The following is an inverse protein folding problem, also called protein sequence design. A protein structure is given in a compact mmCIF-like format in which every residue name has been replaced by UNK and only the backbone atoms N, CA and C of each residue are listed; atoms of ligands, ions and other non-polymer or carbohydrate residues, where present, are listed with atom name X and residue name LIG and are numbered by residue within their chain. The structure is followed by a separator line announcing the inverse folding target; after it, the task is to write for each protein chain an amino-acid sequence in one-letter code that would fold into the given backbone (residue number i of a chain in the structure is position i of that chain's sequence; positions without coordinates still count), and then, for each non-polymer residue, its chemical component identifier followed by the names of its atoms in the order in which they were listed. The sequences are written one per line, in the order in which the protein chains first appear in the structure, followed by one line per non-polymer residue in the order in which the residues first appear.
data_IF_826399085211
#
_entry.id   IF_826399085211
#
_cell.length_a   1.000
_cell.length_b   1.000
_cell.length_c   1.000
_cell.angle_alpha   90.00
_cell.angle_beta   90.00
_cell.angle_gamma   90.00
#
_symmetry.space_group_name_H-M   'P 1'
#
loop_
_entity.id
_entity.type
_entity.pdbx_description
1 polymer ?
#
# COMPACT_ATOMS: atom_id res chain seq x y z
N UNK A 1 58.08 50.02 28.99
CA UNK A 1 57.20 48.73 29.52
C UNK A 1 55.55 48.84 29.45
N UNK A 2 55.30 48.17 28.86
CA UNK A 2 53.63 47.86 28.75
C UNK A 2 53.35 46.96 27.44
N UNK A 3 53.32 45.52 28.15
CA UNK A 3 53.09 44.22 27.58
C UNK A 3 52.34 43.20 28.08
N UNK A 4 51.68 43.10 29.52
CA UNK A 4 50.83 42.35 29.94
C UNK A 4 49.27 42.11 29.48
N UNK A 5 48.63 43.34 29.40
CA UNK A 5 47.27 43.27 28.84
C UNK A 5 46.72 43.09 27.98
N UNK A 6 47.69 43.16 26.60
CA UNK A 6 47.20 42.90 25.09
C UNK A 6 47.46 41.18 24.69
N UNK A 7 48.11 40.36 25.61
CA UNK A 7 48.36 39.08 25.35
C UNK A 7 46.66 38.23 26.03
N UNK A 8 46.26 38.81 27.15
CA UNK A 8 45.12 38.14 27.64
C UNK A 8 43.80 38.62 26.95
N UNK A 9 43.84 39.58 26.08
CA UNK A 9 42.37 40.20 25.37
C UNK A 9 42.49 39.62 24.32
N UNK A 10 43.42 38.97 23.45
CA UNK A 10 43.95 38.49 22.39
C UNK A 10 43.87 37.09 22.32
N UNK A 11 43.98 36.37 23.92
CA UNK A 11 43.21 34.98 24.18
C UNK A 11 42.16 35.12 24.37
N UNK A 12 41.31 35.87 25.22
CA UNK A 12 39.97 36.10 25.50
C UNK A 12 39.10 36.01 24.07
N UNK A 13 39.55 37.16 22.86
CA UNK A 13 38.91 37.30 21.36
C UNK A 13 39.08 36.13 21.00
N UNK A 14 40.40 34.94 20.97
CA UNK A 14 39.99 33.78 20.09
C UNK A 14 39.43 32.92 20.79
N UNK A 15 39.27 32.68 22.12
CA UNK A 15 38.45 32.03 22.76
C UNK A 15 36.70 31.85 22.83
N UNK A 16 36.13 32.96 22.88
CA UNK A 16 35.05 33.46 22.58
C UNK A 16 34.54 32.89 20.77
N UNK A 17 35.48 33.38 20.00
CA UNK A 17 35.19 33.25 18.76
C UNK A 17 35.11 31.90 18.53
N UNK A 18 35.76 30.30 19.17
CA UNK A 18 35.94 29.29 18.88
C UNK A 18 34.61 28.57 19.93
N UNK A 19 34.27 29.21 21.13
CA UNK A 19 33.18 29.10 21.78
C UNK A 19 31.70 29.56 20.58
N UNK A 20 32.02 30.27 20.05
CA UNK A 20 30.52 30.90 19.54
C UNK A 20 30.59 30.04 17.60
N UNK A 21 32.10 29.62 17.58
CA UNK A 21 31.87 28.47 16.01
C UNK A 21 31.26 27.16 16.68
N UNK A 22 31.96 26.56 17.61
CA UNK A 22 31.38 25.13 18.06
C UNK A 22 29.95 25.41 18.14
N UNK A 23 29.11 26.35 18.83
CA UNK A 23 27.84 26.88 19.12
C UNK A 23 27.13 26.61 18.29
N UNK A 24 27.39 27.52 17.22
CA UNK A 24 27.33 26.95 15.65
C UNK A 24 27.00 26.64 14.77
N UNK A 25 28.11 25.56 14.77
CA UNK A 25 28.02 24.07 14.26
C UNK A 25 27.34 23.23 15.16
N UNK A 26 27.19 23.33 16.33
CA UNK A 26 26.11 22.50 16.87
C UNK A 26 24.85 22.45 16.58
N UNK A 27 23.81 24.17 16.53
CA UNK A 27 22.98 24.53 15.67
C UNK A 27 22.88 23.91 14.62
N UNK A 28 23.55 24.09 13.58
CA UNK A 28 24.05 23.39 12.55
C UNK A 28 23.71 21.98 12.18
N UNK A 29 24.55 21.61 12.99
CA UNK A 29 23.84 20.10 13.22
C UNK A 29 22.41 19.63 13.27
N UNK A 30 21.46 20.48 14.66
CA UNK A 30 20.76 20.11 15.00
C UNK A 30 19.57 20.61 14.21
N UNK A 31 19.91 21.83 13.63
CA UNK A 31 18.85 22.10 11.81
C UNK A 31 18.60 20.93 11.29
N UNK A 32 20.21 20.66 10.58
CA UNK A 32 19.97 19.39 9.79
C UNK A 32 19.12 18.16 10.70
N UNK A 33 19.14 17.89 11.32
CA UNK A 33 18.90 16.71 12.00
C UNK A 33 17.33 16.69 12.08
N UNK A 34 16.71 17.97 11.91
CA UNK A 34 15.49 18.14 12.22
C UNK A 34 14.92 18.40 11.05
N UNK A 35 15.56 18.76 9.86
CA UNK A 35 14.93 18.87 8.69
C UNK A 35 15.11 17.61 8.31
N UNK A 36 16.15 16.15 8.38
CA UNK A 36 15.86 14.91 7.84
C UNK A 36 14.87 14.24 8.43
N UNK A 37 14.34 14.47 9.55
CA UNK A 37 13.24 14.13 10.55
C UNK A 37 12.29 14.45 10.76
N UNK A 38 12.25 15.34 9.93
CA UNK A 38 10.82 16.37 9.11
C UNK A 38 10.74 15.75 7.24
N UNK A 39 11.69 15.62 6.95
CA UNK A 39 11.49 14.79 5.42
C UNK A 39 11.20 13.41 5.48
N UNK A 40 11.70 13.03 6.70
CA UNK A 40 11.82 11.51 6.61
C UNK A 40 9.88 11.28 6.85
N UNK A 41 9.54 12.01 7.73
CA UNK A 41 8.11 12.36 8.80
C UNK A 41 7.07 12.31 7.49
N UNK A 42 7.65 13.06 6.54
CA UNK A 42 6.72 13.56 5.37
C UNK A 42 6.51 12.38 4.43
N UNK A 43 7.48 11.84 4.40
CA UNK A 43 7.94 10.84 3.40
C UNK A 43 7.36 9.43 3.96
N UNK A 44 7.47 9.17 5.20
CA UNK A 44 6.05 7.83 5.35
C UNK A 44 4.73 8.41 5.80
N UNK A 45 4.54 9.76 5.81
CA UNK A 45 2.74 9.83 5.76
C UNK A 45 2.34 9.99 4.60
N UNK A 46 3.06 10.52 3.07
CA UNK A 46 2.90 10.00 2.01
C UNK A 46 2.90 8.79 1.74
N UNK A 47 3.71 7.71 1.86
CA UNK A 47 3.83 6.05 1.71
C UNK A 47 2.64 5.89 2.31
N UNK A 48 2.27 6.05 3.44
CA UNK A 48 1.26 5.74 4.29
C UNK A 48 -0.17 5.34 3.31
N UNK A 49 -0.06 6.84 2.92
CA UNK A 49 -1.39 7.61 2.45
C UNK A 49 -1.75 6.83 0.73
N UNK A 50 -0.42 7.29 0.09
CA UNK A 50 -0.26 7.05 -1.40
C UNK A 50 -0.56 4.81 -1.84
N UNK A 51 0.56 4.37 -0.69
CA UNK A 51 0.32 3.12 -0.97
C UNK A 51 0.16 1.47 0.28
N UNK A 52 -0.59 2.42 1.01
CA UNK A 52 -1.63 1.40 1.39
C UNK A 52 -2.57 0.43 0.56
N UNK A 53 -2.59 -0.44 0.86
CA UNK A 53 -3.88 -1.33 -0.44
C UNK A 53 -5.18 -1.16 0.38
N UNK A 54 -5.78 -0.08 -0.63
CA UNK A 54 -7.15 0.59 -0.75
C UNK A 54 -8.24 -1.11 0.04
N UNK A 55 -7.72 -2.43 -1.02
CA UNK A 55 -8.58 -3.36 -0.73
C UNK A 55 -7.72 -4.70 -0.35
N UNK A 56 -8.03 -5.47 0.57
CA UNK A 56 -7.79 -6.78 0.81
C UNK A 56 -8.49 -7.99 0.86
N UNK A 57 -8.10 -9.03 -0.43
CA UNK A 57 -8.98 -10.40 -0.80
C UNK A 57 -7.72 -11.35 -0.89
N UNK A 58 -8.35 -12.35 -1.18
CA UNK A 58 -7.44 -13.73 -1.69
C UNK A 58 -9.05 -14.42 -2.61
N UNK A 59 -8.53 -15.45 -3.47
CA UNK A 59 -8.94 -16.46 -4.19
C UNK A 59 -9.29 -17.38 -3.60
N UNK A 60 -10.11 -17.98 -3.10
CA UNK A 60 -10.45 -19.31 -2.76
C UNK A 60 -10.01 -20.40 -3.67
N UNK A 61 -10.44 -20.54 -4.92
CA UNK A 61 -10.53 -21.77 -5.71
C UNK A 61 -10.84 -21.16 -7.01
N UNK A 62 -10.20 -21.89 -8.33
CA UNK A 62 -10.07 -21.37 -9.55
C UNK A 62 -10.00 -22.99 -10.32
N UNK A 63 -11.27 -23.01 -11.13
CA UNK A 63 -11.32 -24.02 -12.03
C UNK A 63 -12.05 -23.90 -13.47
N UNK A 64 -12.23 -24.70 -13.88
CA UNK A 64 -12.56 -24.95 -15.52
C UNK A 64 -14.44 -24.29 -15.24
N UNK A 65 -14.80 -24.37 -14.07
CA UNK A 65 -16.23 -23.83 -14.03
C UNK A 65 -16.40 -22.90 -13.48
N UNK A 66 -15.58 -22.73 -11.89
CA UNK A 66 -15.64 -21.27 -11.60
C UNK A 66 -14.52 -20.68 -10.94
N UNK A 67 -14.30 -19.32 -10.84
CA UNK A 67 -12.96 -18.82 -9.75
C UNK A 67 -14.07 -18.04 -8.63
N UNK A 68 -13.54 -18.28 -7.42
CA UNK A 68 -14.32 -17.60 -6.24
C UNK A 68 -13.20 -17.18 -5.28
N UNK A 69 -13.48 -16.45 -4.50
CA UNK A 69 -12.70 -15.75 -3.32
C UNK A 69 -13.53 -14.78 -2.61
N UNK A 70 -12.59 -13.67 -1.83
CA UNK A 70 -13.52 -12.70 -1.20
C UNK A 70 -12.76 -11.13 -1.55
N UNK A 71 -13.33 -9.85 -1.31
CA UNK A 71 -12.28 -8.59 -1.15
C UNK A 71 -13.15 -7.74 -0.63
N UNK A 72 -12.20 -7.10 0.17
CA UNK A 72 -13.32 -6.03 1.53
C UNK A 72 -11.84 -4.76 1.25
N UNK A 73 -12.59 -3.51 0.63
CA UNK A 73 -12.36 -2.73 1.10
C UNK A 73 -11.99 -1.82 2.34
N UNK A 74 -10.77 -1.93 2.67
CA UNK A 74 -10.07 -1.41 4.55
C UNK A 74 -10.15 -0.20 4.78
N UNK A 75 -10.73 0.58 4.10
CA UNK A 75 -11.28 2.00 4.45
C UNK A 75 -12.42 2.33 4.52
N UNK A 76 -13.21 2.01 3.58
CA UNK A 76 -14.93 1.78 3.67
C UNK A 76 -15.27 0.19 4.11
N UNK A 77 -15.39 -0.19 4.92
CA UNK A 77 -15.70 -1.88 4.64
C UNK A 77 -17.21 -1.94 4.78
N UNK A 78 -17.63 -1.00 4.76
CA UNK A 78 -19.22 -1.32 4.44
C UNK A 78 -19.80 -1.43 3.05
N UNK A 79 -18.68 -1.07 2.27
CA UNK A 79 -18.81 -0.74 0.70
C UNK A 79 -18.92 -2.28 0.05
N UNK A 80 -19.53 -2.47 -0.67
CA UNK A 80 -19.07 -3.89 -1.95
C UNK A 80 -18.03 -3.28 -2.89
N UNK A 81 -17.26 -4.22 -3.76
CA UNK A 81 -15.88 -3.52 -3.99
C UNK A 81 -16.38 -4.77 -5.80
N UNK A 82 -16.25 -3.80 -6.57
CA UNK A 82 -16.05 -4.30 -8.00
C UNK A 82 -15.03 -5.20 -7.79
N UNK A 83 -15.16 -6.16 -8.39
CA UNK A 83 -13.60 -7.17 -8.62
C UNK A 83 -13.62 -7.62 -10.52
N UNK A 84 -12.78 -7.56 -10.85
CA UNK A 84 -12.67 -7.66 -12.29
C UNK A 84 -11.65 -9.46 -12.18
N UNK A 85 -12.00 -10.63 -12.87
CA UNK A 85 -11.49 -11.75 -13.42
C UNK A 85 -10.77 -11.36 -14.51
N UNK A 86 -9.53 -11.63 -14.72
CA UNK A 86 -8.65 -11.80 -15.99
C UNK A 86 -8.05 -13.36 -16.20
N UNK A 87 -8.27 -13.85 -16.85
CA UNK A 87 -7.45 -15.50 -16.74
C UNK A 87 -6.62 -15.20 -18.61
N UNK A 88 -5.24 -15.64 -18.08
CA UNK A 88 -4.07 -15.67 -19.23
C UNK A 88 -3.95 -14.23 -19.47
N UNK A 89 -4.62 -12.90 -18.87
CA UNK A 89 -4.12 -11.49 -18.92
C UNK A 89 -5.63 -10.95 -19.86
N UNK A 90 -6.46 -12.00 -20.32
CA UNK A 90 -7.61 -11.58 -20.93
C UNK A 90 -9.01 -11.13 -19.77
N UNK A 91 -9.87 -10.35 -20.22
CA UNK A 91 -11.13 -10.13 -19.18
C UNK A 91 -11.93 -10.98 -19.42
N UNK A 92 -12.26 -11.81 -18.74
CA UNK A 92 -13.29 -13.02 -18.24
C UNK A 92 -15.09 -12.64 -18.08
N UNK A 93 -14.80 -11.03 -16.77
CA UNK A 93 -15.70 -10.40 -16.35
C UNK A 93 -16.20 -9.40 -15.15
N UNK A 94 -16.42 -8.91 -14.66
CA UNK A 94 -16.72 -8.17 -13.64
C UNK A 94 -17.90 -8.32 -12.75
N UNK A 95 -17.95 -8.45 -11.03
CA UNK A 95 -19.09 -8.22 -10.57
C UNK A 95 -18.60 -7.37 -9.46
N UNK A 96 -19.62 -6.93 -8.63
CA UNK A 96 -19.60 -6.53 -7.07
C UNK A 96 -19.10 -7.61 -6.26
N UNK A 97 -18.35 -7.32 -5.21
CA UNK A 97 -18.09 -8.60 -4.05
C UNK A 97 -19.57 -8.64 -3.12
N UNK A 98 -20.45 -9.11 -3.35
CA UNK A 98 -21.33 -8.74 -2.41
C UNK A 98 -22.09 -10.45 -2.08
N UNK A 99 -21.55 -11.40 -2.42
CA UNK A 99 -21.83 -12.97 -2.14
C UNK A 99 -21.74 -12.55 -0.85
N UNK A 100 -22.75 -13.52 -0.03
CA UNK A 100 -22.91 -13.77 1.96
C UNK A 100 -22.27 -15.08 1.87
N UNK A 101 -20.93 -14.98 2.70
CA UNK A 101 -20.29 -16.08 2.43
C UNK A 101 -20.11 -15.97 4.47
N UNK A 102 -20.94 -17.03 5.27
CA UNK A 102 -20.89 -16.85 6.73
C UNK A 102 -19.46 -17.35 7.15
N UNK A 103 -18.78 -17.68 6.42
CA UNK A 103 -17.21 -18.84 6.74
C UNK A 103 -15.74 -17.37 6.95
N UNK A 104 -16.58 -16.46 5.82
CA UNK A 104 -15.77 -15.00 5.99
C UNK A 104 -15.90 -14.28 7.64
N UNK A 105 -16.37 -14.71 8.35
CA UNK A 105 -16.73 -13.96 9.41
C UNK A 105 -15.89 -15.02 11.08
N UNK A 106 -15.57 -16.25 10.19
CA UNK A 106 -14.53 -16.99 10.95
C UNK A 106 -13.57 -16.63 11.04
N UNK A 107 -12.91 -15.86 10.37
CA UNK A 107 -11.51 -15.58 9.84
C UNK A 107 -11.23 -14.52 10.77
N UNK A 108 -12.39 -14.22 11.57
CA UNK A 108 -12.47 -12.45 12.04
C UNK A 108 -11.06 -11.31 11.53
N UNK A 109 -11.70 -11.58 9.74
CA UNK A 109 -10.95 -10.72 8.93
C UNK A 109 -11.73 -9.67 8.32
N UNK A 110 -13.31 -9.69 9.07
CA UNK A 110 -13.96 -8.47 8.29
C UNK A 110 -15.47 -8.55 9.31
N UNK A 111 -15.85 -7.43 9.13
CA UNK A 111 -17.09 -7.31 10.29
C UNK A 111 -18.39 -7.45 9.67
N UNK A 112 -18.66 -7.46 8.06
CA UNK A 112 -19.49 -8.16 7.69
C UNK A 112 -19.58 -9.47 6.88
N UNK A 113 -20.43 -9.93 6.62
CA UNK A 113 -20.27 -11.34 5.92
C UNK A 113 -20.42 -11.32 4.24
N UNK A 114 -21.00 -10.45 3.54
CA UNK A 114 -21.19 -10.02 2.23
C UNK A 114 -19.74 -9.51 1.94
N UNK A 115 -18.58 -10.02 1.53
CA UNK A 115 -17.59 -10.05 0.73
C UNK A 115 -17.30 -10.83 0.14
N UNK A 116 -17.81 -11.92 -0.61
CA UNK A 116 -17.51 -12.77 -1.27
C UNK A 116 -17.70 -12.66 -3.07
N UNK A 117 -16.88 -13.13 -3.75
CA UNK A 117 -17.54 -13.26 -5.19
C UNK A 117 -17.30 -14.43 -5.94
N UNK A 118 -17.80 -14.81 -6.90
CA UNK A 118 -17.75 -16.24 -7.67
C UNK A 118 -18.11 -15.35 -9.12
N UNK A 119 -17.20 -16.16 -9.70
CA UNK A 119 -17.26 -16.12 -11.71
C UNK A 119 -17.09 -17.15 -12.31
N UNK A 120 -18.02 -17.39 -13.48
CA UNK A 120 -18.39 -18.71 -14.10
C UNK A 120 -16.91 -18.66 -14.71
N UNK A 121 -16.08 -19.54 -14.62
CA UNK A 121 -15.14 -19.38 -15.74
C UNK A 121 -15.60 -19.75 -17.59
N UNK A 122 -15.33 -18.60 -18.45
CA UNK A 122 -15.32 -18.83 -19.94
C UNK A 122 -14.92 -20.45 -20.10
N UNK A 123 -15.71 -21.07 -21.44
CA UNK A 123 -15.01 -22.08 -22.03
C UNK A 123 -12.99 -21.84 -22.12
N UNK A 124 -12.28 -22.37 -21.80
CA UNK A 124 -11.25 -22.82 -21.89
C UNK A 124 -10.65 -24.00 -22.85
N UNK A 125 -9.58 -23.49 -23.30
CA UNK A 125 -8.91 -24.83 -24.04
C UNK A 125 -8.61 -25.36 -23.33
N UNK A 126 -8.14 -26.88 -23.47
CA UNK A 126 -7.39 -27.80 -22.48
C UNK A 126 -5.86 -27.25 -22.06
N UNK A 127 -4.99 -27.20 -20.78
CA UNK A 127 -4.02 -26.57 -20.87
C UNK A 127 -4.32 -26.39 -19.26
N UNK A 128 -2.89 -25.25 -18.54
CA UNK A 128 -2.72 -24.58 -18.04
C UNK A 128 -3.10 -22.92 -17.90
N UNK A 129 -4.43 -22.45 -17.10
CA UNK A 129 -4.54 -21.34 -16.92
C UNK A 129 -4.30 -20.64 -15.84
N UNK A 130 -4.14 -19.20 -15.87
CA UNK A 130 -4.02 -18.31 -14.34
C UNK A 130 -4.98 -17.47 -14.49
N UNK A 131 -5.56 -17.37 -13.37
CA UNK A 131 -6.52 -16.60 -12.51
C UNK A 131 -6.12 -15.14 -12.01
N UNK A 132 -6.32 -14.12 -12.43
CA UNK A 132 -5.71 -13.03 -11.87
C UNK A 132 -6.93 -12.10 -11.45
N UNK A 133 -7.30 -12.00 -10.09
CA UNK A 133 -8.48 -10.74 -9.97
C UNK A 133 -8.27 -9.76 -9.47
N UNK A 134 -8.79 -8.53 -9.76
CA UNK A 134 -8.38 -7.00 -9.56
C UNK A 134 -9.34 -6.61 -8.54
N UNK A 135 -9.30 -5.71 -7.14
CA UNK A 135 -10.36 -4.64 -7.02
C UNK A 135 -10.41 -3.51 -7.87
N UNK A 136 -11.27 -2.98 -8.14
CA UNK A 136 -11.38 -1.48 -9.14
C UNK A 136 -11.87 -0.35 -7.81
N UNK A 137 -10.51 0.47 -7.97
CA UNK A 137 -11.07 1.74 -7.48
C UNK A 137 -11.50 2.81 -8.48
N UNK A 138 -13.12 3.29 -8.13
CA UNK A 138 -13.12 4.13 -8.85
C UNK A 138 -12.93 5.33 -7.95
N UNK A 139 -12.29 6.31 -8.37
CA UNK A 139 -12.68 7.99 -7.97
C UNK A 139 -13.74 9.13 -7.75
N UNK A 140 -13.94 9.42 -7.06
CA UNK A 140 -15.06 9.99 -6.49
C UNK A 140 -16.47 10.92 -7.87
N UNK A 141 -15.47 10.71 -9.13
CA UNK A 141 -16.18 11.05 -9.83
C UNK A 141 -16.16 10.10 -11.22
N UNK A 142 -15.74 9.05 -10.89
CA UNK A 142 -15.35 7.87 -11.87
C UNK A 142 -14.18 8.49 -13.13
N UNK A 143 -13.80 8.91 -13.13
CA UNK A 143 -12.81 9.81 -14.45
C UNK A 143 -11.34 8.82 -14.30
N UNK A 144 -10.87 8.31 -13.32
CA UNK A 144 -10.04 7.37 -12.99
C UNK A 144 -10.42 6.23 -12.11
N UNK A 145 -10.06 5.42 -12.68
CA UNK A 145 -10.55 3.50 -12.49
C UNK A 145 -8.87 2.82 -11.90
N UNK A 146 -8.47 2.33 -11.38
CA UNK A 146 -7.06 1.79 -10.76
C UNK A 146 -7.62 0.36 -10.40
N UNK A 147 -7.01 -0.57 -10.92
CA UNK A 147 -7.22 -2.01 -10.80
C UNK A 147 -5.94 -2.25 -9.77
N UNK A 148 -6.45 -2.80 -8.58
CA UNK A 148 -5.86 -3.54 -7.76
C UNK A 148 -5.47 -5.27 -7.51
N UNK A 149 -4.64 -5.45 -7.62
CA UNK A 149 -4.43 -7.27 -7.46
C UNK A 149 -4.92 -7.85 -6.26
N UNK A 150 -5.75 -8.43 -6.19
CA UNK A 150 -6.33 -9.04 -4.87
C UNK A 150 -5.63 -10.37 -4.89
N UNK A 151 -4.82 -10.74 -3.51
CA UNK A 151 -3.79 -12.09 -3.27
C UNK A 151 -3.31 -12.52 -3.96
N UNK A 152 -3.23 -13.71 -4.43
CA UNK A 152 -1.99 -14.23 -5.24
C UNK A 152 -2.87 -15.00 -6.82
N UNK A 153 -2.05 -14.56 -8.05
CA UNK A 153 -2.77 -15.16 -8.90
C UNK A 153 -2.57 -16.77 -8.67
N UNK A 154 -3.84 -17.55 -9.31
CA UNK A 154 -4.14 -18.98 -9.23
C UNK A 154 -4.08 -19.96 -10.79
N UNK A 155 -3.17 -20.73 -10.37
CA UNK A 155 -3.13 -21.79 -11.40
C UNK A 155 -4.12 -22.86 -11.29
N UNK A 156 -4.83 -23.02 -13.14
CA UNK A 156 -5.79 -24.35 -12.53
C UNK A 156 -5.49 -24.90 -14.01
N UNK A 157 -5.58 -25.95 -14.13
CA UNK A 157 -6.28 -26.72 -15.47
C UNK A 157 -6.84 -26.99 -15.64
N UNK A 158 -7.47 -26.80 -17.23
CA UNK A 158 -8.86 -27.34 -17.68
C UNK A 158 -8.18 -28.97 -18.26
N UNK A 159 -9.06 -29.55 -18.26
CA UNK A 159 -8.55 -31.18 -18.77
C UNK A 159 -9.40 -31.26 -20.33
N UNK A 160 -8.44 -31.78 -21.23
CA UNK A 160 -9.05 -32.29 -22.52
C UNK A 160 -10.24 -33.15 -22.83
N UNK A 161 -11.38 -32.29 -23.13
CA UNK A 161 -12.94 -33.06 -23.56
C UNK A 161 -12.58 -34.02 -24.41
#
# INVERSE_FOLDING_TARGET
MRRPFFCLMKSMETYISKNARARLTNYLILKSVIEVLFVCALAVGFYLRAFTPYFKGWLDAADAKHVEGWAVNLIEPQSHVEVQLYIDGQFAGDRAADTQRLDVKAFGRTRDEMHGFVFDTPQLPAGQHEARVYAVHASSQGQRRTLQLIGKPLVFSVDAR
#
